data_IF_858886842967
#
_entry.id   IF_858886842967
#
_cell.length_a   1.000
_cell.length_b   1.000
_cell.length_c   1.000
_cell.angle_alpha   90.00
_cell.angle_beta   90.00
_cell.angle_gamma   90.00
#
_symmetry.space_group_name_H-M   'P 1'
#
loop_
_entity.id
_entity.type
_entity.pdbx_description
1 polymer ?
#
# COMPACT_ATOMS: atom_id res chain seq x y z
N UNK A 1 -0.37 -23.76 12.44
CA UNK A 1 -0.21 -22.10 12.48
C UNK A 1 1.29 -21.47 11.81
N UNK A 2 2.11 -21.72 12.99
CA UNK A 2 3.08 -21.02 12.80
C UNK A 2 3.97 -21.65 11.53
N UNK A 3 4.31 -22.82 11.37
CA UNK A 3 5.08 -23.78 9.91
C UNK A 3 4.05 -23.25 8.88
N UNK A 4 3.14 -22.88 8.88
CA UNK A 4 2.48 -21.97 7.60
C UNK A 4 3.12 -20.65 7.16
N UNK A 5 2.98 -19.90 8.51
CA UNK A 5 3.47 -18.35 8.22
C UNK A 5 5.16 -18.45 7.81
N UNK A 6 5.65 -19.21 8.59
CA UNK A 6 7.38 -19.22 8.03
C UNK A 6 7.94 -19.90 6.70
N UNK A 7 6.72 -20.99 6.41
CA UNK A 7 7.01 -21.40 5.27
C UNK A 7 6.68 -20.52 3.70
N UNK A 8 5.48 -19.67 4.45
CA UNK A 8 5.53 -19.04 3.38
C UNK A 8 6.01 -17.63 3.26
N UNK A 9 6.53 -16.75 4.40
CA UNK A 9 7.45 -15.91 4.52
C UNK A 9 8.72 -16.40 3.57
N UNK A 10 8.97 -17.56 3.95
CA UNK A 10 10.69 -17.93 3.13
C UNK A 10 10.39 -18.23 2.10
N UNK A 11 9.41 -18.67 1.04
CA UNK A 11 9.31 -19.19 -0.30
C UNK A 11 8.99 -17.89 -0.88
N UNK A 12 8.18 -17.01 -0.04
CA UNK A 12 7.91 -15.53 -1.09
C UNK A 12 8.98 -14.93 -1.11
N UNK A 13 10.06 -14.82 0.18
CA UNK A 13 11.10 -13.74 0.62
C UNK A 13 12.27 -14.74 -0.27
N UNK A 14 12.36 -16.05 -1.05
CA UNK A 14 13.41 -16.61 -2.11
C UNK A 14 13.12 -16.35 -3.25
N UNK A 15 11.61 -15.74 -3.60
CA UNK A 15 11.13 -15.62 -4.91
C UNK A 15 11.10 -13.97 -5.61
N UNK A 16 12.11 -12.99 -4.14
CA UNK A 16 11.64 -11.87 -4.39
C UNK A 16 10.52 -10.76 -4.12
N UNK A 17 9.28 -11.66 -3.61
CA UNK A 17 8.08 -10.99 -3.45
C UNK A 17 7.76 -10.30 -2.43
N UNK A 18 8.49 -10.58 -1.40
CA UNK A 18 8.25 -9.90 0.04
C UNK A 18 8.81 -8.24 -0.73
N UNK A 19 10.54 -8.54 -0.85
CA UNK A 19 11.47 -7.07 -1.21
C UNK A 19 10.87 -6.44 -2.21
N UNK A 20 9.51 -6.84 -3.24
CA UNK A 20 8.95 -6.08 -4.48
C UNK A 20 7.53 -5.69 -4.15
N UNK A 21 6.65 -6.09 -3.10
CA UNK A 21 5.85 -6.01 -2.28
C UNK A 21 6.03 -4.49 -1.24
N UNK A 22 6.88 -4.51 -0.58
CA UNK A 22 7.71 -3.70 0.14
C UNK A 22 8.09 -2.47 -0.53
N UNK A 23 8.72 -2.52 -1.48
CA UNK A 23 8.90 -1.38 -2.88
C UNK A 23 7.77 -0.77 -3.33
N UNK A 24 7.04 -1.87 -3.99
CA UNK A 24 5.84 -1.33 -4.53
C UNK A 24 5.29 -0.82 -3.38
N UNK A 25 4.31 -0.70 -2.47
CA UNK A 25 3.75 -0.22 -1.31
C UNK A 25 4.62 1.05 -1.00
N UNK A 26 5.48 1.08 -1.13
CA UNK A 26 6.55 2.44 -0.43
C UNK A 26 6.61 2.87 -1.55
N UNK A 27 7.36 3.36 -2.57
CA UNK A 27 6.58 3.98 -3.95
C UNK A 27 5.22 4.29 -3.93
N UNK A 28 4.54 4.10 -3.95
CA UNK A 28 3.24 3.88 -4.15
C UNK A 28 2.39 4.83 -3.27
N UNK A 29 2.71 5.00 -1.58
CA UNK A 29 2.10 5.02 -0.66
C UNK A 29 3.16 6.82 -0.85
N UNK A 30 4.25 6.95 -0.90
CA UNK A 30 5.07 8.00 -1.28
C UNK A 30 4.65 8.92 -2.39
N UNK A 31 4.17 8.23 -3.41
CA UNK A 31 3.34 9.14 -4.77
C UNK A 31 2.27 9.78 -4.05
N UNK A 32 1.35 8.70 -3.59
CA UNK A 32 0.15 9.21 -2.94
C UNK A 32 0.24 10.21 -2.30
N UNK A 33 0.76 10.57 -1.37
CA UNK A 33 1.22 11.40 -0.11
C UNK A 33 1.95 12.62 -0.84
N UNK A 34 2.75 12.85 -1.65
CA UNK A 34 2.94 13.94 -2.38
C UNK A 34 1.42 14.65 -3.30
N UNK A 35 1.11 13.77 -4.26
CA UNK A 35 -0.43 14.22 -5.07
C UNK A 35 -1.04 14.52 -3.97
N UNK A 36 -1.52 14.11 -2.87
CA UNK A 36 -2.45 14.84 -1.73
C UNK A 36 -2.47 16.04 -1.59
N UNK A 37 -3.66 16.79 -1.94
CA UNK A 37 -3.96 18.09 -1.31
C UNK A 37 -5.47 17.88 -0.92
N UNK A 38 -5.75 18.34 0.45
CA UNK A 38 -7.21 18.58 1.11
C UNK A 38 -7.46 19.45 0.56
N UNK A 39 -6.85 20.95 0.06
CA UNK A 39 -7.60 21.86 -0.43
C UNK A 39 -8.17 22.12 -1.64
N UNK A 40 -7.97 20.45 -2.91
CA UNK A 40 -8.42 21.15 -3.52
C UNK A 40 -9.68 19.86 -3.92
N UNK A 41 -10.00 19.55 -2.94
CA UNK A 41 -10.83 18.31 -2.45
C UNK A 41 -10.25 17.33 -2.75
N UNK A 42 -9.39 16.73 -2.95
CA UNK A 42 -8.69 15.19 -2.35
C UNK A 42 -9.52 14.93 -1.09
N UNK A 43 -9.59 13.82 -0.97
CA UNK A 43 -10.07 13.50 0.19
C UNK A 43 -9.92 11.21 0.76
N UNK A 44 -10.48 11.38 1.63
CA UNK A 44 -9.73 9.91 2.29
C UNK A 44 -10.16 8.52 0.87
N UNK A 45 -11.38 8.55 0.23
CA UNK A 45 -11.69 7.90 -0.95
C UNK A 45 -10.45 7.94 -1.74
N UNK A 46 -10.15 9.16 -2.24
CA UNK A 46 -9.19 9.49 -3.45
C UNK A 46 -7.39 8.85 -2.55
N UNK A 47 -7.80 8.87 -1.70
CA UNK A 47 -6.30 8.37 -1.42
C UNK A 47 -6.45 7.33 -1.59
N UNK A 48 -7.49 6.06 -0.62
CA UNK A 48 -7.58 5.19 -0.68
C UNK A 48 -7.65 4.28 -1.99
N UNK A 49 -8.13 4.78 -3.01
CA UNK A 49 -8.31 4.52 -4.41
C UNK A 49 -7.18 4.56 -5.21
N UNK A 50 -6.05 5.95 -4.83
CA UNK A 50 -4.84 6.49 -6.10
C UNK A 50 -4.13 5.49 -5.04
N UNK A 51 -3.59 5.52 -3.87
CA UNK A 51 -2.86 4.13 -3.44
C UNK A 51 -2.73 2.51 -3.59
N UNK A 52 -4.22 2.58 -4.11
CA UNK A 52 -4.58 1.10 -4.12
C UNK A 52 -4.46 0.84 -6.37
N UNK A 53 -4.85 1.79 -6.65
CA UNK A 53 -4.46 1.94 -8.29
C UNK A 53 -2.81 1.53 -8.49
N UNK A 54 -1.92 3.15 -7.70
CA UNK A 54 -0.60 2.55 -7.79
C UNK A 54 0.41 2.11 -7.19
N UNK A 55 -0.20 1.06 -5.99
CA UNK A 55 0.39 -0.06 -5.65
C UNK A 55 0.14 -1.34 -6.65
N UNK A 56 -1.34 -1.56 -7.35
CA UNK A 56 -1.15 -2.44 -8.06
C UNK A 56 -0.31 -2.32 -9.40
N UNK A 57 -0.41 -0.83 -9.58
CA UNK A 57 0.39 -0.79 -10.81
C UNK A 57 1.71 -1.19 -10.89
N UNK A 58 2.84 -0.81 -9.44
CA UNK A 58 4.11 -1.21 -9.08
C UNK A 58 4.13 -2.57 -9.01
N UNK A 59 3.28 -3.27 -8.33
CA UNK A 59 3.80 -5.05 -8.51
C UNK A 59 3.51 -5.47 -9.94
N UNK A 60 2.26 -4.90 -10.57
CA UNK A 60 2.59 -5.26 -12.48
C UNK A 60 4.04 -4.79 -12.75
N UNK A 61 4.65 -3.90 -12.71
CA UNK A 61 6.28 -3.82 -12.70
C UNK A 61 6.82 -4.84 -12.29
N UNK A 62 6.82 -4.42 -11.05
CA UNK A 62 8.13 -5.19 -10.54
C UNK A 62 8.02 -6.32 -11.18
N UNK A 63 6.96 -7.07 -11.13
CA UNK A 63 7.03 -8.61 -12.04
C UNK A 63 6.58 -8.31 -13.41
N UNK A 64 7.02 -7.62 -14.00
CA UNK A 64 6.67 -7.69 -15.29
C UNK A 64 5.25 -8.36 -15.98
N UNK A 65 4.19 -7.95 -15.49
CA UNK A 65 3.20 -8.48 -15.99
C UNK A 65 2.29 -6.84 -16.39
N UNK A 66 0.79 -7.38 -17.15
CA UNK A 66 0.44 -6.28 -18.13
C UNK A 66 1.36 -5.76 -18.95
N UNK A 67 1.82 -4.12 -18.73
CA UNK A 67 1.86 -3.16 -19.62
C UNK A 67 2.89 -3.55 -19.20
N UNK A 68 3.77 -4.59 -18.50
CA UNK A 68 5.37 -4.35 -18.32
C UNK A 68 5.65 -5.99 -18.26
N UNK A 69 4.74 -6.86 -19.33
CA UNK A 69 4.76 -8.03 -19.98
C UNK A 69 6.67 -8.54 -20.42
N UNK A 70 7.47 -9.05 -20.37
CA UNK A 70 8.19 -9.46 -21.06
C UNK A 70 8.26 -11.00 -21.39
N UNK A 71 8.38 -10.79 -22.85
CA UNK A 71 8.30 -12.20 -23.47
C UNK A 71 9.45 -13.31 -22.85
N UNK A 72 9.41 -14.72 -22.39
CA UNK A 72 11.10 -15.12 -22.19
C UNK A 72 11.95 -15.34 -22.90
N UNK A 73 11.65 -15.48 -24.42
CA UNK A 73 12.75 -15.17 -25.22
C UNK A 73 12.74 -13.79 -25.75
N UNK A 74 12.31 -12.91 -24.88
CA UNK A 74 12.00 -11.63 -25.56
C UNK A 74 13.09 -10.55 -25.31
N UNK A 75 13.62 -9.21 -25.87
CA UNK A 75 13.77 -8.32 -25.12
C UNK A 75 13.72 -7.48 -24.18
N UNK A 76 14.22 -7.42 -22.42
CA UNK A 76 13.98 -6.77 -21.92
C UNK A 76 12.91 -5.86 -21.80
N UNK A 77 12.07 -5.42 -21.03
CA UNK A 77 11.14 -4.14 -21.31
C UNK A 77 12.19 -2.75 -20.77
N UNK A 78 12.63 -1.99 -21.79
CA UNK A 78 13.25 -1.16 -21.52
C UNK A 78 13.57 -0.27 -20.22
N UNK A 79 14.44 0.48 -19.52
CA UNK A 79 14.45 1.11 -18.45
C UNK A 79 13.07 2.30 -18.50
N UNK A 80 13.60 2.99 -19.79
CA UNK A 80 12.47 4.38 -19.84
C UNK A 80 10.87 3.81 -19.67
N UNK A 81 10.19 2.79 -19.90
CA UNK A 81 9.30 2.00 -19.62
C UNK A 81 9.34 1.76 -18.28
N UNK A 82 10.03 1.23 -17.56
CA UNK A 82 9.97 0.77 -16.04
C UNK A 82 10.01 1.93 -15.10
N UNK A 83 10.75 2.82 -16.14
CA UNK A 83 10.85 4.04 -15.08
C UNK A 83 9.62 5.28 -15.21
N UNK A 84 8.76 4.67 -16.31
CA UNK A 84 8.23 5.96 -16.82
C UNK A 84 6.68 6.31 -15.45
N UNK A 85 6.94 7.15 -14.88
CA UNK A 85 5.82 7.86 -13.66
C UNK A 85 6.64 7.49 -12.32
N UNK A 86 7.83 7.13 -12.43
CA UNK A 86 8.17 7.25 -11.43
C UNK A 86 9.01 8.30 -10.28
N UNK A 87 8.96 8.41 -9.32
CA UNK A 87 10.15 9.22 -8.82
C UNK A 87 11.43 9.42 -8.69
N UNK A 88 12.51 9.75 -8.91
CA UNK A 88 13.99 10.04 -9.04
C UNK A 88 14.62 8.86 -8.18
N UNK A 89 15.35 7.69 -8.62
CA UNK A 89 15.75 6.89 -7.80
C UNK A 89 14.55 5.45 -7.73
N UNK A 90 13.29 5.72 -7.27
CA UNK A 90 12.94 4.85 -7.47
C UNK A 90 13.04 3.23 -8.13
N UNK A 91 13.73 3.65 -9.57
CA UNK A 91 13.76 2.19 -10.11
C UNK A 91 14.97 1.79 -9.90
N UNK A 92 15.61 3.14 -9.76
CA UNK A 92 17.41 1.94 -8.87
C UNK A 92 17.22 1.28 -7.69
N UNK A 93 15.71 1.70 -6.81
CA UNK A 93 15.50 1.11 -5.55
C UNK A 93 15.13 -0.47 -5.75
N UNK A 94 14.13 -0.43 -7.18
CA UNK A 94 12.83 -1.51 -7.54
C UNK A 94 13.85 -3.00 -7.93
N UNK A 95 13.22 -3.92 -6.59
CA UNK A 95 14.23 -5.25 -6.94
C UNK A 95 13.94 -5.72 -7.82
N UNK A 96 15.16 -6.74 -8.60
CA UNK A 96 14.82 -7.89 -9.60
C UNK A 96 14.10 -8.83 -8.98
N UNK A 97 12.84 -9.04 -10.02
CA UNK A 97 12.47 -10.00 -9.98
C UNK A 97 12.58 -11.27 -11.41
N UNK A 98 12.51 -12.07 -11.66
CA UNK A 98 13.14 -12.59 -13.02
C UNK A 98 11.78 -12.95 -13.85
N UNK A 99 11.14 -11.91 -14.73
CA UNK A 99 9.74 -12.19 -15.56
C UNK A 99 9.66 -13.62 -15.55
N UNK A 100 8.30 -13.51 -15.57
CA UNK A 100 7.33 -15.21 -15.45
C UNK A 100 7.47 -16.11 -14.60
N UNK A 101 8.42 -15.65 -13.18
CA UNK A 101 8.15 -16.22 -11.87
C UNK A 101 6.80 -15.75 -11.22
N UNK A 102 6.58 -14.51 -10.89
CA UNK A 102 5.15 -14.44 -10.58
C UNK A 102 4.40 -13.68 -11.88
N UNK A 103 2.99 -14.99 -11.74
CA UNK A 103 1.82 -14.79 -12.98
C UNK A 103 0.88 -13.99 -11.95
N UNK A 104 0.33 -12.77 -12.91
CA UNK A 104 -0.86 -12.65 -12.65
C UNK A 104 -1.86 -13.24 -12.69
N UNK A 105 -2.81 -13.35 -11.18
CA UNK A 105 -3.93 -14.13 -10.93
C UNK A 105 -4.88 -13.30 -10.87
N UNK A 106 -5.49 -12.49 -10.99
CA UNK A 106 -6.75 -11.75 -10.51
C UNK A 106 -7.95 -12.84 -10.31
N UNK A 107 -8.84 -12.22 -9.16
CA UNK A 107 -10.18 -13.23 -9.10
C UNK A 107 -11.06 -12.22 -8.42
N UNK A 108 -12.72 -12.94 -9.43
CA UNK A 108 -13.73 -11.82 -9.51
C UNK A 108 -13.39 -10.29 -9.08
N UNK A 109 -12.60 -9.60 -10.40
CA UNK A 109 -12.09 -8.22 -10.06
C UNK A 109 -10.87 -7.62 -8.89
N UNK A 110 -10.85 -8.99 -8.41
CA UNK A 110 -9.90 -8.27 -7.27
C UNK A 110 -8.54 -8.70 -7.79
N UNK A 111 -7.12 -7.33 -8.16
CA UNK A 111 -6.43 -7.26 -8.29
C UNK A 111 -5.18 -8.82 -7.70
N UNK A 112 -4.52 -9.98 -8.08
CA UNK A 112 -4.24 -11.20 -7.85
C UNK A 112 -2.86 -11.33 -8.55
N UNK A 113 -1.61 -12.30 -7.89
CA UNK A 113 -0.74 -12.07 -8.31
C UNK A 113 -0.28 -13.97 -7.45
N UNK A 114 0.35 -14.74 -8.35
CA UNK A 114 1.07 -16.04 -7.86
C UNK A 114 2.39 -16.23 -7.74
N UNK A 115 3.06 -17.14 -7.28
CA UNK A 115 3.90 -17.77 -7.01
C UNK A 115 3.94 -19.16 -6.76
N UNK A 116 4.18 -20.15 -7.68
CA UNK A 116 4.17 -21.29 -7.57
C UNK A 116 2.35 -21.92 -6.82
N UNK A 117 2.39 -22.35 -5.88
CA UNK A 117 1.19 -22.52 -4.91
C UNK A 117 0.50 -21.31 -4.28
N UNK A 118 1.37 -20.15 -4.20
CA UNK A 118 0.92 -18.93 -3.29
C UNK A 118 0.12 -17.99 -4.36
N UNK A 119 -0.75 -17.78 -4.15
CA UNK A 119 -1.67 -17.04 -4.67
C UNK A 119 -1.95 -15.59 -3.24
N UNK A 120 -1.80 -14.42 -3.83
CA UNK A 120 -2.22 -13.14 -2.87
C UNK A 120 -2.92 -12.52 -3.68
N UNK A 121 -3.85 -11.95 -3.06
CA UNK A 121 -4.97 -10.78 -3.00
C UNK A 121 -4.80 -9.85 -2.54
N UNK A 122 -5.33 -8.27 -3.31
CA UNK A 122 -4.55 -6.99 -2.51
C UNK A 122 -6.19 -6.49 -1.90
N UNK A 123 -5.95 -5.62 -0.79
CA UNK A 123 -7.38 -5.59 0.03
C UNK A 123 -6.47 -3.87 0.58
N UNK A 124 -7.70 -3.01 0.52
CA UNK A 124 -7.10 -1.50 1.31
C UNK A 124 -8.38 -1.67 2.66
N UNK A 125 -7.99 -1.23 3.37
CA UNK A 125 -8.59 -0.91 4.88
C UNK A 125 -8.67 0.21 5.11
N UNK A 126 -9.27 0.53 6.50
CA UNK A 126 -9.10 2.03 7.27
C UNK A 126 -8.09 1.80 7.81
N UNK A 127 -6.95 2.57 8.12
CA UNK A 127 -5.89 2.85 8.64
C UNK A 127 -5.82 2.32 10.02
N UNK A 128 -4.99 1.61 10.95
CA UNK A 128 -4.67 1.45 11.62
C UNK A 128 -6.01 0.03 12.32
N UNK A 129 -6.92 -0.22 11.19
CA UNK A 129 -8.36 -1.31 11.09
C UNK A 129 -7.59 -2.37 10.72
N UNK A 130 -6.55 -3.28 10.60
CA UNK A 130 -6.42 -4.43 10.30
C UNK A 130 -7.03 -5.72 11.25
N UNK A 131 -6.55 -4.96 11.92
CA UNK A 131 -7.32 -6.43 13.29
C UNK A 131 -8.87 -6.04 13.52
N UNK A 132 -9.81 -5.73 12.54
CA UNK A 132 -10.96 -4.87 12.40
C UNK A 132 -11.28 -5.30 10.87
N UNK A 133 -10.80 -5.87 10.00
CA UNK A 133 -11.41 -5.87 8.86
C UNK A 133 -12.84 -7.31 8.45
N UNK A 134 -13.64 -6.72 8.04
CA UNK A 134 -14.69 -7.32 7.90
C UNK A 134 -15.08 -8.27 6.35
N UNK A 135 -14.16 -9.56 6.72
CA UNK A 135 -14.37 -9.89 5.03
C UNK A 135 -15.28 -10.46 4.71
N UNK A 136 -16.72 -10.42 5.49
CA UNK A 136 -17.91 -10.88 5.26
C UNK A 136 -18.54 -9.55 3.89
N UNK A 137 -17.78 -8.17 4.68
CA UNK A 137 -18.33 -6.96 3.93
C UNK A 137 -17.85 -6.86 2.71
N UNK A 138 -16.54 -7.88 2.53
CA UNK A 138 -15.76 -7.89 1.28
C UNK A 138 -16.60 -8.50 -0.01
N UNK A 139 -15.53 -8.89 -1.41
CA UNK A 139 -16.32 -9.29 -2.55
C UNK A 139 -16.36 -10.90 -2.16
N UNK A 140 -17.11 -11.70 -2.89
CA UNK A 140 -17.58 -12.86 -2.69
C UNK A 140 -16.07 -13.70 -2.43
N UNK A 141 -15.07 -13.32 -3.56
CA UNK A 141 -14.03 -14.46 -3.29
C UNK A 141 -13.27 -14.34 -1.66
N UNK A 142 -12.98 -12.42 -1.73
CA UNK A 142 -12.53 -12.49 -0.02
C UNK A 142 -13.31 -12.99 0.97
N UNK A 143 -14.39 -13.40 1.14
CA UNK A 143 -15.53 -14.32 1.82
C UNK A 143 -14.58 -15.53 1.86
N UNK A 144 -15.15 -16.16 0.77
CA UNK A 144 -14.88 -17.31 0.88
C UNK A 144 -13.17 -18.04 0.86
N UNK A 145 -12.38 -16.99 0.60
CA UNK A 145 -11.00 -17.31 0.92
C UNK A 145 -10.87 -17.09 2.28
N UNK A 146 -11.81 -16.23 3.22
CA UNK A 146 -11.75 -16.15 4.90
C UNK A 146 -12.58 -17.48 5.54
N UNK A 147 -13.41 -17.71 4.47
CA UNK A 147 -14.75 -18.68 5.17
C UNK A 147 -13.98 -20.53 5.30
N UNK A 148 -12.71 -20.66 4.74
CA UNK A 148 -11.71 -21.53 4.76
C UNK A 148 -10.89 -22.13 5.81
N UNK A 149 -11.44 -23.24 6.41
CA UNK A 149 -10.95 -23.64 7.74
C UNK A 149 -9.73 -24.15 7.15
N UNK A 150 -8.45 -23.92 8.15
CA UNK A 150 -7.36 -24.82 7.65
C UNK A 150 -7.42 -26.14 8.15
N UNK A 151 -6.81 -26.85 6.87
CA UNK A 151 -6.73 -28.40 7.14
C UNK A 151 -6.53 -28.94 7.99
N UNK A 152 -6.26 -28.80 9.13
CA UNK A 152 -5.54 -29.23 10.64
C UNK A 152 -7.57 -29.68 11.28
N UNK A 153 -8.31 -28.43 10.80
CA UNK A 153 -9.65 -28.32 11.32
C UNK A 153 -10.39 -29.15 10.57
N UNK A 154 -9.96 -29.58 9.11
CA UNK A 154 -10.83 -30.59 8.32
C UNK A 154 -11.12 -32.06 8.61
N UNK A 155 -11.73 -32.23 9.53
CA UNK A 155 -12.34 -33.96 9.57
C UNK A 155 -13.18 -34.24 8.36
N UNK A 156 -11.98 -34.68 7.42
CA UNK A 156 -12.53 -35.19 6.25
C UNK A 156 -13.35 -36.65 6.43
N UNK A 157 -14.41 -37.14 6.75
CA UNK A 157 -15.50 -38.39 6.37
C UNK A 157 -16.04 -38.22 4.87
N UNK A 158 -16.01 -37.34 4.05
CA UNK A 158 -16.43 -37.44 2.87
C UNK A 158 -15.66 -36.30 2.05
N UNK A 159 -14.82 -36.61 1.29
CA UNK A 159 -13.96 -36.03 -0.12
C UNK A 159 -15.06 -35.62 -1.30
N UNK A 160 -16.01 -34.31 -1.20
CA UNK A 160 -16.72 -34.13 -2.06
C UNK A 160 -15.81 -33.00 -3.15
N UNK A 161 -15.47 -33.02 -4.26
CA UNK A 161 -14.23 -32.01 -4.68
C UNK A 161 -15.08 -30.86 -5.32
N UNK A 162 -14.98 -30.12 -3.93
CA UNK A 162 -15.31 -28.37 -4.20
C UNK A 162 -14.17 -27.93 -4.50
N UNK A 163 -13.71 -27.50 -5.98
CA UNK A 163 -12.94 -26.50 -6.73
C UNK A 163 -11.62 -25.74 -5.55
N UNK A 164 -10.76 -26.79 -6.16
CA UNK A 164 -9.34 -25.94 -5.57
C UNK A 164 -9.06 -24.80 -5.90
N UNK A 165 -9.25 -23.92 -4.50
CA UNK A 165 -8.70 -23.12 -3.81
C UNK A 165 -7.79 -23.62 -2.79
N UNK A 166 -6.43 -23.50 -3.30
CA UNK A 166 -5.38 -24.01 -2.32
C UNK A 166 -5.48 -23.48 -0.93
N UNK A 167 -4.98 -23.91 0.04
CA UNK A 167 -4.53 -23.38 1.35
C UNK A 167 -3.60 -22.01 1.40
N UNK A 168 -2.91 -22.05 -0.30
CA UNK A 168 -2.28 -20.87 -0.43
C UNK A 168 -2.36 -19.72 -0.66
N UNK A 169 -3.69 -19.21 -0.65
CA UNK A 169 -4.06 -18.32 -0.95
C UNK A 169 -4.46 -17.18 0.29
N UNK A 170 -3.07 -15.97 0.14
CA UNK A 170 -3.15 -15.14 1.50
C UNK A 170 -3.74 -13.58 0.72
N UNK A 171 -3.64 -12.72 1.41
CA UNK A 171 -3.82 -11.22 1.36
C UNK A 171 -2.47 -10.38 1.58
N UNK A 172 -2.76 -9.46 0.59
CA UNK A 172 -2.48 -7.79 0.76
C UNK A 172 -2.86 -6.95 1.18
N UNK A 173 -2.85 -7.07 2.56
CA UNK A 173 -3.76 -5.86 3.34
C UNK A 173 -3.00 -4.48 3.11
N UNK A 174 -3.65 -3.47 2.54
CA UNK A 174 -2.84 -2.21 2.64
C UNK A 174 -3.43 -1.03 3.63
N UNK A 175 -3.23 0.40 3.93
CA UNK A 175 -4.09 1.26 4.04
C UNK A 175 -2.94 2.89 4.66
N UNK A 176 -3.33 3.86 4.11
CA UNK A 176 -2.91 4.85 4.34
C UNK A 176 -3.96 5.85 5.16
N UNK A 177 -3.00 6.71 5.99
CA UNK A 177 -4.14 7.51 6.97
C UNK A 177 -4.27 9.02 5.93
N UNK A 178 -5.23 9.77 7.21
CA UNK A 178 -5.94 11.02 5.96
C UNK A 178 -4.90 11.75 5.80
N UNK A 179 -3.95 12.02 6.66
CA UNK A 179 -3.32 13.00 6.54
C UNK A 179 -1.98 12.73 5.72
N UNK A 180 -1.93 11.56 4.91
CA UNK A 180 -1.19 10.94 3.98
C UNK A 180 0.33 10.72 4.63
N UNK A 181 0.71 10.91 6.14
CA UNK A 181 1.66 11.09 6.81
C UNK A 181 2.46 9.45 6.83
N UNK A 182 1.67 8.84 7.57
CA UNK A 182 1.59 7.06 7.70
C UNK A 182 0.63 6.47 6.85
N UNK A 183 1.55 5.23 6.58
CA UNK A 183 0.85 3.88 5.78
C UNK A 183 1.31 2.32 6.40
N UNK A 184 0.66 1.18 6.00
CA UNK A 184 0.50 0.40 6.71
C UNK A 184 0.39 -0.77 5.24
N UNK A 185 1.06 -2.12 5.67
CA UNK A 185 0.98 -2.51 4.36
C UNK A 185 1.32 -4.18 4.76
N UNK A 186 0.28 -5.16 4.81
CA UNK A 186 0.75 -6.29 5.76
C UNK A 186 0.35 -7.51 4.75
N UNK A 187 1.15 -8.74 5.12
CA UNK A 187 1.23 -10.23 4.21
C UNK A 187 -0.03 -11.01 5.07
N UNK A 188 -0.61 -11.97 4.99
CA UNK A 188 -1.24 -12.29 5.92
C UNK A 188 -2.36 -13.33 5.25
N UNK A 189 -2.96 -14.72 5.79
CA UNK A 189 -3.82 -15.62 5.97
C UNK A 189 -5.25 -15.06 6.41
N UNK A 190 -6.32 -14.59 5.40
CA UNK A 190 -7.44 -14.55 6.25
C UNK A 190 -8.07 -15.49 6.77
N UNK A 191 -9.00 -15.06 7.85
CA UNK A 191 -9.57 -15.95 8.54
C UNK A 191 -11.12 -15.10 8.88
N UNK A 192 -12.36 -16.15 8.67
CA UNK A 192 -13.82 -15.40 8.73
C UNK A 192 -13.79 -14.81 9.91
N UNK A 193 -14.72 -13.83 10.11
CA UNK A 193 -15.04 -12.92 11.04
C UNK A 193 -16.79 -13.44 11.81
N UNK A 194 -17.32 -14.39 10.77
CA UNK A 194 -18.39 -14.87 11.30
C UNK A 194 -18.55 -15.98 12.18
N UNK A 195 -19.26 -15.21 13.11
CA UNK A 195 -19.33 -15.55 14.93
C UNK A 195 -18.37 -14.70 15.42
N UNK A 196 -17.95 -13.32 15.30
CA UNK A 196 -16.86 -13.39 16.06
C UNK A 196 -15.67 -13.46 16.32
N UNK A 197 -14.38 -12.91 15.68
CA UNK A 197 -13.06 -13.63 15.72
C UNK A 197 -12.11 -12.63 14.79
N UNK A 198 -10.70 -12.79 15.40
CA UNK A 198 -9.82 -12.44 14.74
C UNK A 198 -9.59 -12.40 13.25
N UNK A 199 -9.42 -11.49 12.12
CA UNK A 199 -9.63 -11.44 10.91
C UNK A 199 -8.22 -12.14 10.19
N UNK A 200 -7.57 -12.73 10.62
CA UNK A 200 -6.33 -13.37 10.24
C UNK A 200 -6.01 -14.53 11.13
N UNK A 201 -5.39 -15.54 10.34
CA UNK A 201 -5.19 -16.86 11.02
C UNK A 201 -3.37 -16.15 11.45
N UNK A 202 -2.91 -15.32 10.40
CA UNK A 202 -1.74 -14.84 10.95
C UNK A 202 -0.96 -13.88 9.85
N UNK A 203 -0.81 -12.91 10.26
CA UNK A 203 -0.04 -11.66 9.38
C UNK A 203 1.62 -11.34 9.61
N UNK A 204 1.93 -10.31 9.24
CA UNK A 204 3.57 -9.87 9.13
C UNK A 204 2.97 -8.95 8.62
N UNK A 205 3.82 -7.89 8.80
CA UNK A 205 4.00 -6.41 8.35
C UNK A 205 5.13 -6.44 7.28
N UNK A 206 4.84 -5.86 6.59
CA UNK A 206 6.27 -5.66 5.41
C UNK A 206 6.67 -4.06 4.91
N UNK A 207 6.02 -3.54 6.16
CA UNK A 207 6.47 -2.06 5.98
C UNK A 207 6.98 -1.52 7.10
N UNK A 208 7.90 -0.97 7.69
CA UNK A 208 8.10 -0.50 9.17
C UNK A 208 7.24 0.80 9.10
N UNK A 209 6.83 1.55 10.00
CA UNK A 209 6.22 2.50 10.45
C UNK A 209 7.54 3.82 10.17
N UNK A 210 7.42 4.48 9.89
CA UNK A 210 8.30 5.81 9.83
C UNK A 210 7.73 6.29 11.20
N UNK A 211 9.30 6.36 11.54
CA UNK A 211 9.45 6.69 13.19
C UNK A 211 8.64 8.60 12.77
N UNK A 212 7.60 8.37 13.98
CA UNK A 212 6.83 9.69 14.11
C UNK A 212 7.92 10.80 14.63
N UNK A 213 8.54 11.16 14.07
CA UNK A 213 9.53 12.52 14.24
C UNK A 213 8.88 13.27 15.69
N UNK A 214 9.22 12.85 17.13
CA UNK A 214 8.40 12.98 18.26
C UNK A 214 8.82 14.99 18.46
N UNK A 215 7.73 15.51 17.90
CA UNK A 215 7.89 16.75 18.36
C UNK A 215 8.15 18.07 17.34
N UNK A 216 7.28 18.37 16.33
CA UNK A 216 7.33 19.70 15.79
C UNK A 216 5.81 20.22 16.32
N UNK A 217 5.91 20.91 17.75
CA UNK A 217 4.90 21.72 17.94
C UNK A 217 4.79 22.28 17.16
N UNK A 218 3.41 22.45 16.72
CA UNK A 218 3.12 23.95 15.60
C UNK A 218 2.84 25.05 16.78
N UNK A 219 3.83 26.25 16.58
CA UNK A 219 3.44 27.40 17.15
C UNK A 219 1.94 27.42 17.51
N UNK A 220 1.32 27.40 18.53
CA UNK A 220 0.27 27.63 18.85
C UNK A 220 0.04 29.18 18.38
N UNK A 221 -1.50 29.09 17.33
CA UNK A 221 -1.70 30.65 17.14
C UNK A 221 -1.98 31.44 18.22
N UNK A 222 -0.91 32.52 18.43
CA UNK A 222 -1.12 33.40 19.16
C UNK A 222 -2.54 33.88 19.15
N UNK A 223 -3.60 33.82 20.67
CA UNK A 223 -4.56 34.61 20.87
C UNK A 223 -3.99 36.18 21.61
N UNK A 224 -4.59 36.91 20.98
CA UNK A 224 -4.11 38.45 21.08
C UNK A 224 -3.72 38.77 22.55
N UNK A 225 -2.40 39.27 22.51
CA UNK A 225 -2.14 40.10 23.31
C UNK A 225 -2.12 41.03 23.39
N UNK A 226 -3.31 42.17 24.35
CA UNK A 226 -3.40 43.32 24.21
C UNK A 226 -2.31 44.45 23.97
N UNK A 227 -2.43 45.70 23.49
CA UNK A 227 -1.66 46.82 23.62
C UNK A 227 -0.37 47.34 24.38
N UNK A 228 0.54 47.49 23.57
CA UNK A 228 1.69 48.25 24.14
C UNK A 228 1.90 48.99 23.14
N UNK A 229 1.83 50.57 22.77
CA UNK A 229 3.02 51.35 22.50
C UNK A 229 3.14 50.93 21.05
N UNK A 230 2.43 52.44 20.23
CA UNK A 230 3.43 52.59 18.83
C UNK A 230 4.50 53.35 19.36
N UNK A 231 5.71 53.49 18.46
CA UNK A 231 6.60 54.18 18.40
C UNK A 231 6.73 54.32 16.89
N UNK A 232 6.34 55.31 16.43
CA UNK A 232 6.13 55.89 15.10
C UNK A 232 8.13 56.09 14.99
N UNK A 233 8.15 54.88 13.70
CA UNK A 233 9.18 55.55 13.01
C UNK A 233 9.20 57.14 11.69
N UNK A 234 10.40 57.99 12.09
CA UNK A 234 10.75 58.51 11.12
C UNK A 234 11.28 58.21 9.67
N UNK A 235 10.15 58.61 8.97
CA UNK A 235 9.92 58.01 7.77
C UNK A 235 10.59 59.54 6.93
N UNK A 236 12.20 59.63 6.66
CA UNK A 236 12.89 60.54 6.11
C UNK A 236 12.29 60.54 4.57
N UNK A 237 11.46 61.24 4.07
CA UNK A 237 10.58 61.49 2.79
C UNK A 237 11.65 62.24 2.32
N UNK A 238 12.76 62.02 0.96
CA UNK A 238 13.57 62.43 0.02
C UNK A 238 12.94 63.55 -0.74
N UNK A 239 12.65 65.11 -0.28
CA UNK A 239 11.97 65.84 -1.26
C UNK A 239 13.01 65.79 -2.25
N UNK A 240 12.19 65.30 -3.79
CA UNK A 240 12.78 65.34 -5.03
C UNK A 240 12.34 67.00 -5.21
N UNK A 241 12.95 68.12 -5.66
CA UNK A 241 12.99 69.22 -5.96
C UNK A 241 13.56 69.36 -7.35
N UNK A 242 12.30 70.52 -7.99
CA UNK A 242 12.60 70.75 -9.76
C UNK A 242 11.92 70.60 -10.84
N UNK A 243 10.96 70.76 -11.42
CA UNK A 243 11.39 72.35 -11.96
C UNK A 243 10.17 72.61 -12.91
N UNK A 244 9.72 73.93 -13.25
CA UNK A 244 8.91 74.71 -14.07
C UNK A 244 7.54 74.70 -13.78
N UNK A 245 6.83 75.36 -14.32
CA UNK A 245 6.81 77.09 -14.85
C UNK A 245 5.97 78.20 -14.03
#
# INVERSE_FOLDING_TARGET
MTEQRERALAELGRAGVLAAVSWAWATAARRTAMDYDPATGHDQVWLGLTAHKLFCDRLDRVFHCRRYHVDPDGELVGRDVLGDGLLSGELDAMPSVRPGVVLRADDHSSPGWRVDRWRWLVTSFPYEGVDRISWASKTPTKQRAAGRRPPEDQFTLFTLGESEIDDSVLFIAHAINSDATDSECWLGRPRSTEGGGRPWHWRERLVEPRPREAGRVWPVVGAPTGQRGVSDAEVQLKRVAGTGE
#
